data_IF_347642950241
#
_entry.id   IF_347642950241
#
_cell.length_a   1.000
_cell.length_b   1.000
_cell.length_c   1.000
_cell.angle_alpha   90.00
_cell.angle_beta   90.00
_cell.angle_gamma   90.00
#
_symmetry.space_group_name_H-M   'P 1'
#
loop_
_entity.id
_entity.type
_entity.pdbx_description
1 polymer ?
#
# COMPACT_ATOMS: atom_id res chain seq x y z
N UNK A 1 -2.59 -23.64 78.44
CA UNK A 1 -1.71 -23.76 77.10
C UNK A 1 -2.64 -23.87 75.84
N UNK A 2 -2.72 -22.86 75.25
CA UNK A 2 -3.63 -22.81 73.52
C UNK A 2 -2.54 -22.69 73.05
N UNK A 3 -2.36 -22.95 72.07
CA UNK A 3 -1.21 -22.03 70.50
C UNK A 3 -1.87 -21.11 69.68
N UNK A 4 -1.03 -19.99 69.60
CA UNK A 4 -0.75 -18.88 69.05
C UNK A 4 -1.77 -19.26 67.72
N UNK A 5 -3.15 -17.87 67.47
CA UNK A 5 -3.29 -17.27 66.32
C UNK A 5 -2.49 -16.33 65.67
N UNK A 6 -2.14 -16.56 64.36
CA UNK A 6 -1.67 -15.64 63.70
C UNK A 6 -2.49 -15.06 62.32
N UNK A 7 -3.01 -14.48 62.81
CA UNK A 7 -3.43 -13.36 61.84
C UNK A 7 -2.82 -12.67 60.68
N UNK A 8 -2.26 -13.57 59.45
CA UNK A 8 -2.01 -12.62 58.63
C UNK A 8 -2.60 -11.76 57.66
N UNK A 9 -2.51 -10.43 57.69
CA UNK A 9 -3.01 -9.40 56.99
C UNK A 9 -3.43 -10.32 55.50
N UNK A 10 -4.65 -9.83 55.10
CA UNK A 10 -5.09 -10.17 53.73
C UNK A 10 -4.91 -8.94 52.64
N UNK A 11 -3.54 -8.67 52.16
CA UNK A 11 -3.40 -7.78 51.26
C UNK A 11 -4.38 -8.23 50.13
N UNK A 12 -5.03 -7.14 50.70
CA UNK A 12 -6.16 -6.31 49.26
C UNK A 12 -5.03 -6.20 48.01
N UNK A 13 -5.52 -7.07 47.18
CA UNK A 13 -4.90 -7.39 45.79
C UNK A 13 -5.75 -6.08 45.34
N UNK A 14 -5.33 -5.12 44.30
CA UNK A 14 -5.88 -4.07 43.75
C UNK A 14 -5.98 -4.50 42.98
N UNK A 15 -7.85 -3.84 42.19
CA UNK A 15 -8.34 -3.45 41.01
C UNK A 15 -7.33 -3.32 39.96
N UNK A 16 -7.73 -3.72 39.03
CA UNK A 16 -7.81 -3.17 37.49
C UNK A 16 -8.21 -3.90 36.58
N UNK A 17 -9.58 -3.72 36.15
CA UNK A 17 -9.38 -2.29 35.54
C UNK A 17 -9.88 -2.62 33.95
N UNK A 18 -11.14 -2.35 33.81
CA UNK A 18 -12.00 -2.60 32.42
C UNK A 18 -11.76 -3.55 31.44
N UNK A 19 -11.54 -4.69 31.11
CA UNK A 19 -11.39 -5.38 29.81
C UNK A 19 -11.73 -4.70 28.46
N UNK A 20 -11.18 -4.92 27.41
CA UNK A 20 -11.35 -4.49 26.26
C UNK A 20 -13.01 -5.45 25.68
N UNK A 21 -13.88 -4.47 25.64
CA UNK A 21 -14.99 -5.42 24.94
C UNK A 21 -15.82 -5.22 23.87
N UNK A 22 -15.93 -5.75 22.78
CA UNK A 22 -16.60 -5.27 21.90
C UNK A 22 -18.27 -5.73 21.86
N UNK A 23 -19.02 -4.68 21.86
CA UNK A 23 -20.14 -4.77 21.84
C UNK A 23 -20.83 -5.11 20.81
N UNK A 24 -22.40 -5.53 20.36
CA UNK A 24 -23.09 -6.19 19.47
C UNK A 24 -23.27 -4.95 19.05
N UNK A 25 -23.96 -3.95 19.56
CA UNK A 25 -24.34 -2.62 19.40
C UNK A 25 -23.70 -1.92 18.70
N UNK A 26 -22.48 -1.91 18.76
CA UNK A 26 -21.64 -1.26 17.79
C UNK A 26 -21.20 -1.46 16.42
N UNK A 27 -21.99 -2.89 16.21
CA UNK A 27 -22.00 -3.56 14.88
C UNK A 27 -23.93 -3.26 14.08
N UNK A 28 -24.73 -2.83 14.64
CA UNK A 28 -25.77 -3.15 14.20
C UNK A 28 -26.57 -2.21 13.99
N UNK A 29 -27.61 -1.82 12.93
CA UNK A 29 -28.68 -1.15 13.08
C UNK A 29 -30.02 -1.89 12.61
N UNK A 30 -30.76 -2.37 13.50
CA UNK A 30 -31.20 -3.45 13.40
C UNK A 30 -32.06 -4.65 12.66
N UNK A 31 -32.00 -4.24 11.07
CA UNK A 31 -32.48 -4.85 9.62
C UNK A 31 -32.25 -5.80 9.33
N UNK A 32 -30.86 -6.59 9.32
CA UNK A 32 -30.46 -7.49 8.59
C UNK A 32 -29.48 -8.75 9.75
N UNK A 33 -30.50 -10.32 9.47
CA UNK A 33 -30.13 -11.25 9.80
C UNK A 33 -28.58 -11.81 9.25
N UNK A 34 -28.08 -11.56 8.24
CA UNK A 34 -26.86 -12.37 7.80
C UNK A 34 -25.96 -10.67 8.18
N UNK A 35 -26.10 -10.08 8.55
CA UNK A 35 -25.29 -8.91 9.27
C UNK A 35 -25.12 -8.80 10.56
N UNK A 36 -25.88 -9.15 11.62
CA UNK A 36 -26.08 -10.15 12.63
C UNK A 36 -25.21 -11.11 13.23
N UNK A 37 -25.32 -12.48 12.36
CA UNK A 37 -24.58 -13.62 12.52
C UNK A 37 -22.77 -13.29 12.17
N UNK A 38 -22.86 -12.40 10.92
CA UNK A 38 -21.19 -11.92 10.84
C UNK A 38 -20.37 -10.90 11.70
N UNK A 39 -21.74 -10.01 12.42
CA UNK A 39 -20.94 -9.20 13.51
C UNK A 39 -20.95 -10.43 15.13
N UNK A 40 -21.63 -11.23 15.17
CA UNK A 40 -21.53 -12.22 16.12
C UNK A 40 -20.23 -12.90 16.19
N UNK A 41 -19.75 -13.38 15.07
CA UNK A 41 -18.94 -14.54 14.52
C UNK A 41 -17.60 -13.71 14.57
N UNK A 42 -17.03 -12.59 14.44
CA UNK A 42 -16.57 -11.47 14.45
C UNK A 42 -16.07 -11.14 16.05
N UNK A 43 -17.06 -10.52 17.29
CA UNK A 43 -16.85 -10.67 18.33
C UNK A 43 -16.58 -12.17 18.98
N UNK A 44 -17.13 -12.68 18.68
CA UNK A 44 -16.24 -14.34 19.34
C UNK A 44 -15.23 -14.16 18.72
N UNK A 45 -14.63 -14.46 17.74
CA UNK A 45 -13.16 -14.51 16.81
C UNK A 45 -12.35 -13.61 18.07
N UNK A 46 -12.36 -12.12 17.74
CA UNK A 46 -11.75 -11.23 18.62
C UNK A 46 -11.62 -11.77 19.85
N UNK A 47 -12.98 -12.15 20.44
CA UNK A 47 -13.03 -12.37 22.47
C UNK A 47 -11.35 -13.94 22.80
N UNK A 48 -11.56 -14.38 21.49
CA UNK A 48 -11.01 -15.64 21.51
C UNK A 48 -9.38 -15.10 21.15
N UNK A 49 -9.28 -14.63 20.46
CA UNK A 49 -7.53 -14.16 20.28
C UNK A 49 -6.85 -12.84 20.94
N UNK A 50 -7.91 -11.86 21.40
CA UNK A 50 -7.19 -11.15 22.60
C UNK A 50 -6.84 -10.88 23.60
N UNK A 51 -7.23 -12.75 23.82
CA UNK A 51 -6.28 -13.37 25.37
C UNK A 51 -4.87 -13.56 24.91
N UNK A 52 -4.39 -13.88 23.75
CA UNK A 52 -2.85 -14.32 23.21
C UNK A 52 -2.72 -12.39 22.85
N UNK A 53 -3.07 -11.75 22.56
CA UNK A 53 -2.38 -10.01 22.13
C UNK A 53 -1.70 -9.78 23.35
N UNK A 54 -1.05 -8.98 23.16
CA UNK A 54 -0.93 -7.89 24.08
C UNK A 54 -1.88 -6.22 24.01
N UNK A 55 -2.22 -6.05 25.12
CA UNK A 55 -3.09 -5.53 25.86
C UNK A 55 -3.72 -4.17 24.93
N UNK A 56 -2.48 -3.27 24.36
CA UNK A 56 -2.59 -2.27 23.30
C UNK A 56 -3.27 -3.02 22.31
N UNK A 57 -2.41 -3.92 21.62
CA UNK A 57 -2.96 -3.96 20.00
C UNK A 57 -4.39 -4.96 20.24
N UNK A 58 -4.60 -5.87 21.11
CA UNK A 58 -6.12 -5.95 21.39
C UNK A 58 -7.37 -4.61 21.60
N UNK A 59 -6.65 -3.93 22.03
CA UNK A 59 -7.79 -2.24 21.95
C UNK A 59 -7.19 -1.63 20.55
N UNK A 60 -6.25 -1.63 19.84
CA UNK A 60 -6.41 -1.15 18.65
C UNK A 60 -7.26 -1.67 17.63
N UNK A 61 -6.95 -3.13 17.52
CA UNK A 61 -8.09 -4.04 17.32
C UNK A 61 -9.35 -3.99 17.22
N UNK A 62 -9.56 -3.32 18.48
CA UNK A 62 -11.05 -3.19 18.93
C UNK A 62 -11.66 -1.96 18.57
N UNK A 63 -10.67 -0.95 18.15
CA UNK A 63 -11.07 0.36 18.03
C UNK A 63 -11.17 0.18 16.51
N UNK A 64 -10.26 -0.57 15.89
CA UNK A 64 -10.34 -0.70 14.68
C UNK A 64 -12.01 -1.56 13.79
N UNK A 65 -12.45 -2.69 14.26
CA UNK A 65 -13.31 -3.33 14.02
C UNK A 65 -14.55 -2.66 13.58
N UNK A 66 -14.74 -1.65 14.59
CA UNK A 66 -16.31 -1.06 13.95
C UNK A 66 -16.13 -0.47 12.74
N UNK A 67 -15.09 0.43 12.59
CA UNK A 67 -15.12 1.28 10.90
C UNK A 67 -14.76 0.52 10.31
N UNK A 68 -14.15 -0.76 10.31
CA UNK A 68 -14.14 -2.02 9.07
C UNK A 68 -15.35 -1.98 8.69
N UNK A 69 -16.35 -2.20 9.59
CA UNK A 69 -17.42 -3.30 9.46
C UNK A 69 -18.55 -2.21 9.19
N UNK A 70 -18.35 -0.58 9.14
CA UNK A 70 -19.31 0.32 8.26
C UNK A 70 -18.92 0.19 6.76
N UNK A 71 -17.79 0.47 6.64
CA UNK A 71 -17.12 0.35 5.28
C UNK A 71 -17.53 -0.92 4.81
N UNK A 72 -17.56 -1.88 5.15
CA UNK A 72 -17.81 -3.31 4.78
C UNK A 72 -19.72 -3.54 4.44
N UNK A 73 -20.51 -2.96 5.26
CA UNK A 73 -21.97 -2.49 5.15
C UNK A 73 -22.19 -1.86 3.79
N UNK A 74 -21.62 -0.13 3.59
CA UNK A 74 -21.15 0.30 2.80
C UNK A 74 -21.15 -0.06 1.24
N UNK A 75 -19.93 -1.11 1.27
CA UNK A 75 -19.95 -1.35 0.14
C UNK A 75 -20.34 -2.43 -0.05
N UNK A 76 -21.66 -2.64 0.02
CA UNK A 76 -22.66 -3.90 -0.35
C UNK A 76 -21.99 -5.11 -0.08
N UNK A 77 -22.33 -5.78 0.88
CA UNK A 77 -22.55 -7.09 1.60
C UNK A 77 -21.77 -8.77 1.22
N UNK A 78 -22.39 -8.30 -0.69
CA UNK A 78 -22.22 -9.31 -1.20
C UNK A 78 -21.05 -9.46 -2.46
N UNK A 79 -20.35 -8.53 -2.22
CA UNK A 79 -18.86 -8.83 -3.27
C UNK A 79 -18.15 -9.88 -2.96
N UNK A 80 -17.40 -10.31 -3.61
CA UNK A 80 -16.14 -11.28 -3.53
C UNK A 80 -15.05 -10.64 -2.40
N UNK A 81 -14.00 -11.87 -1.88
CA UNK A 81 -13.47 -10.83 -0.85
C UNK A 81 -12.47 -9.64 -2.29
N UNK A 82 -12.25 -10.17 -3.18
CA UNK A 82 -11.29 -9.23 -4.05
C UNK A 82 -11.81 -7.96 -4.47
N UNK A 83 -13.13 -7.52 -3.99
CA UNK A 83 -13.73 -6.44 -4.07
C UNK A 83 -13.42 -5.33 -3.40
N UNK A 84 -12.82 -5.70 -2.23
CA UNK A 84 -13.00 -5.37 -0.82
C UNK A 84 -11.43 -4.72 -0.81
N UNK A 85 -11.57 -3.08 -0.44
CA UNK A 85 -10.53 -2.35 -0.25
C UNK A 85 -9.09 -2.97 0.45
N UNK A 86 -9.68 -3.36 1.90
CA UNK A 86 -8.53 -4.26 2.49
C UNK A 86 -7.79 -5.49 0.96
N UNK A 87 -8.37 -5.86 0.45
CA UNK A 87 -7.52 -7.56 -0.03
C UNK A 87 -6.63 -6.85 -1.28
N UNK A 88 -7.31 -5.78 -1.81
CA UNK A 88 -6.73 -5.13 -3.28
C UNK A 88 -5.24 -4.67 -2.19
N UNK A 89 -5.12 -3.53 -1.33
CA UNK A 89 -4.22 -3.28 0.10
C UNK A 89 -3.33 -4.68 0.58
N UNK A 90 -3.41 -5.32 1.16
CA UNK A 90 -3.12 -6.78 1.00
C UNK A 90 -2.09 -7.60 -0.13
N UNK A 91 -2.81 -7.29 -1.27
CA UNK A 91 -2.23 -7.98 -2.42
C UNK A 91 -1.25 -7.06 -3.28
N UNK A 92 -1.30 -5.34 -2.79
CA UNK A 92 -0.18 -4.44 -3.66
C UNK A 92 -1.07 -4.52 -4.99
N UNK A 93 -2.61 -4.31 -5.12
CA UNK A 93 -2.74 -4.28 -6.51
C UNK A 93 -3.08 -2.66 -6.84
N UNK A 94 -3.55 -1.72 -5.71
CA UNK A 94 -3.12 -0.55 -6.04
C UNK A 94 -2.60 0.21 -5.55
N UNK A 95 -1.22 -0.21 -4.28
CA UNK A 95 -0.37 0.38 -4.32
C UNK A 95 0.98 -0.43 -4.88
N UNK A 96 2.04 0.37 -4.91
CA UNK A 96 3.46 -0.24 -5.05
C UNK A 96 3.81 -1.65 -3.76
N UNK A 97 3.32 -1.61 -3.08
CA UNK A 97 4.12 -2.18 -1.70
C UNK A 97 2.47 -2.88 -0.88
N UNK A 98 2.34 -4.01 -0.98
CA UNK A 98 1.69 -5.31 0.12
C UNK A 98 1.49 -4.62 1.94
N UNK A 99 0.18 -4.03 2.06
CA UNK A 99 0.18 -3.99 3.46
C UNK A 99 -0.54 -4.82 4.14
N UNK A 100 0.79 -5.65 4.56
CA UNK A 100 0.02 -7.21 5.14
C UNK A 100 -0.09 -6.77 6.43
N UNK A 101 -0.90 -6.08 6.67
CA UNK A 101 -1.44 -5.75 8.29
C UNK A 101 -2.58 -6.91 9.08
N UNK A 102 -2.18 -7.03 9.96
CA UNK A 102 -3.03 -7.90 10.94
C UNK A 102 -4.88 -7.66 11.09
N UNK A 103 -5.17 -6.43 11.42
CA UNK A 103 -6.28 -6.18 11.36
C UNK A 103 -6.98 -6.09 10.28
N UNK A 104 -6.50 -5.95 9.22
CA UNK A 104 -7.15 -6.11 7.42
C UNK A 104 -7.22 -7.77 7.43
N UNK A 105 -6.38 -8.68 7.47
CA UNK A 105 -6.50 -10.01 7.42
C UNK A 105 -7.53 -10.66 8.74
N UNK A 106 -7.43 -10.02 9.41
CA UNK A 106 -8.33 -10.81 10.93
C UNK A 106 -10.22 -10.07 10.56
N UNK A 107 -10.02 -9.41 9.83
CA UNK A 107 -11.30 -8.46 9.29
C UNK A 107 -11.69 -9.81 8.11
N UNK A 108 -10.99 -9.62 7.14
CA UNK A 108 -11.15 -10.30 5.97
C UNK A 108 -11.39 -12.05 6.43
N UNK A 109 -10.61 -12.29 6.73
CA UNK A 109 -11.24 -14.05 7.61
C UNK A 109 -12.30 -14.28 8.48
N UNK A 110 -12.53 -13.53 8.77
CA UNK A 110 -14.17 -13.15 9.82
C UNK A 110 -14.78 -12.88 9.20
N UNK A 111 -14.97 -11.97 7.63
CA UNK A 111 -16.36 -11.39 7.35
C UNK A 111 -16.38 -13.15 6.01
N UNK A 112 -15.49 -12.92 5.24
CA UNK A 112 -15.70 -13.78 4.53
C UNK A 112 -15.17 -15.63 4.88
N UNK A 113 -14.58 -16.20 5.80
CA UNK A 113 -14.34 -17.17 6.20
C UNK A 113 -12.65 -17.66 5.89
N UNK A 114 -11.85 -17.87 7.13
CA UNK A 114 -10.55 -18.48 6.84
C UNK A 114 -10.29 -18.99 5.60
N UNK A 115 -11.19 -20.13 5.31
CA UNK A 115 -10.58 -21.06 4.38
C UNK A 115 -11.32 -20.80 2.52
N UNK A 116 -11.58 -19.45 2.86
CA UNK A 116 -12.04 -18.52 1.10
C UNK A 116 -10.46 -19.27 0.44
N UNK A 117 -10.65 -19.13 -0.57
CA UNK A 117 -9.82 -19.97 -1.51
C UNK A 117 -8.46 -18.54 -1.84
N UNK A 118 -9.39 -17.60 -2.04
CA UNK A 118 -8.59 -16.16 -2.64
C UNK A 118 -8.00 -15.56 -1.12
N UNK A 119 -8.24 -16.08 0.05
CA UNK A 119 -7.11 -15.51 1.05
C UNK A 119 -6.18 -16.37 1.04
N UNK A 120 -5.65 -17.24 0.23
CA UNK A 120 -4.93 -18.51 0.67
C UNK A 120 -3.52 -17.62 0.16
N UNK A 121 -3.38 -16.74 -0.89
CA UNK A 121 -2.24 -16.10 -1.09
C UNK A 121 -1.83 -15.30 -0.12
N UNK A 122 -2.36 -14.20 0.73
CA UNK A 122 -2.20 -13.25 1.46
C UNK A 122 -1.87 -13.69 2.40
N UNK A 123 -2.56 -14.89 3.25
CA UNK A 123 -1.88 -16.00 4.58
C UNK A 123 -0.58 -16.49 3.88
N UNK A 124 -0.20 -17.15 2.82
CA UNK A 124 0.80 -17.31 2.51
C UNK A 124 2.15 -16.16 3.03
N UNK A 125 1.86 -15.30 2.24
CA UNK A 125 2.54 -13.50 2.03
C UNK A 125 2.76 -13.12 3.81
N UNK A 126 1.27 -13.55 4.79
CA UNK A 126 1.94 -13.22 6.20
C UNK A 126 2.23 -14.08 6.55
N UNK A 127 2.77 -15.62 6.73
CA UNK A 127 3.65 -16.55 6.98
C UNK A 127 4.96 -16.43 6.56
N UNK A 128 5.30 -15.73 5.46
CA UNK A 128 6.54 -15.56 5.62
C UNK A 128 6.63 -14.08 5.72
N UNK A 129 6.23 -13.23 5.75
CA UNK A 129 6.22 -11.72 6.61
C UNK A 129 6.99 -12.47 8.37
N UNK A 130 5.82 -12.80 8.77
CA UNK A 130 5.96 -13.01 10.29
C UNK A 130 7.11 -14.12 10.73
N UNK A 131 7.48 -15.52 10.23
CA UNK A 131 7.97 -16.35 10.06
C UNK A 131 7.57 -17.73 11.31
N UNK A 132 5.98 -17.12 10.64
CA UNK A 132 5.03 -18.29 11.85
C UNK A 132 4.14 -19.14 10.73
N UNK A 133 3.20 -20.30 10.69
CA UNK A 133 2.29 -20.61 10.28
C UNK A 133 1.04 -20.65 10.47
N UNK A 134 0.60 -19.58 9.36
CA UNK A 134 -1.10 -19.65 9.85
C UNK A 134 -2.10 -20.80 9.57
N UNK A 135 -2.79 -21.39 10.60
CA UNK A 135 -3.56 -22.33 10.34
C UNK A 135 -4.42 -22.00 9.29
N UNK A 136 -5.53 -23.08 8.42
CA UNK A 136 -6.05 -22.81 7.78
C UNK A 136 -7.68 -22.71 8.15
N UNK A 137 -8.17 -23.30 8.92
CA UNK A 137 -9.07 -23.57 9.60
C UNK A 137 -9.50 -22.54 10.98
N UNK A 138 -8.58 -21.71 11.10
CA UNK A 138 -9.21 -20.92 12.13
C UNK A 138 -8.27 -19.34 11.90
N UNK A 139 -8.50 -18.70 12.94
CA UNK A 139 -8.22 -17.27 13.26
C UNK A 139 -7.19 -16.95 14.27
N UNK A 140 -5.96 -17.24 13.86
CA UNK A 140 -4.92 -17.41 14.92
C UNK A 140 -4.15 -15.65 15.21
N UNK A 141 -3.90 -15.62 16.71
CA UNK A 141 -2.64 -14.64 16.77
C UNK A 141 -1.52 -15.36 17.62
N UNK A 142 -0.26 -15.68 16.92
CA UNK A 142 0.32 -16.53 17.45
C UNK A 142 0.92 -15.98 18.66
N UNK A 143 1.29 -17.14 19.58
CA UNK A 143 1.95 -17.13 20.94
C UNK A 143 3.55 -16.98 21.29
N UNK A 144 4.06 -15.81 22.00
CA UNK A 144 5.36 -16.33 22.36
C UNK A 144 5.98 -15.07 21.72
N UNK A 145 5.51 -14.12 20.60
CA UNK A 145 6.28 -13.14 19.90
C UNK A 145 6.60 -12.05 20.71
N UNK A 146 7.81 -11.43 20.90
CA UNK A 146 8.38 -10.23 21.55
C UNK A 146 7.38 -9.23 21.40
N UNK A 147 7.20 -8.27 22.01
CA UNK A 147 6.02 -7.15 22.21
C UNK A 147 6.88 -6.17 20.93
N UNK A 148 7.99 -5.97 20.42
CA UNK A 148 8.24 -5.29 19.86
C UNK A 148 7.89 -5.98 18.39
N UNK A 149 8.11 -7.42 18.04
CA UNK A 149 7.68 -7.92 16.91
C UNK A 149 6.46 -8.05 16.37
N UNK A 150 5.72 -7.95 17.87
CA UNK A 150 3.84 -7.60 17.74
C UNK A 150 3.40 -6.98 16.98
N UNK A 151 4.25 -5.65 17.62
CA UNK A 151 4.00 -4.20 16.95
C UNK A 151 4.10 -3.89 15.33
N UNK A 152 5.61 -4.59 15.44
CA UNK A 152 6.14 -4.17 13.50
C UNK A 152 5.11 -5.37 12.87
N UNK A 153 4.34 -6.46 13.28
CA UNK A 153 3.29 -6.88 12.65
C UNK A 153 2.18 -7.37 12.55
N UNK A 154 1.41 -6.46 13.48
CA UNK A 154 0.27 -6.04 13.85
C UNK A 154 0.02 -4.74 12.54
N UNK A 155 1.21 -3.73 12.33
CA UNK A 155 0.87 -3.09 11.38
C UNK A 155 1.87 -3.11 10.31
N UNK A 156 2.62 -3.99 9.84
CA UNK A 156 3.03 -5.00 8.61
C UNK A 156 4.08 -4.89 8.40
N UNK A 157 5.17 -4.68 9.58
CA UNK A 157 6.51 -4.40 9.68
C UNK A 157 6.78 -3.15 9.27
N UNK A 158 8.05 -3.12 10.06
CA UNK A 158 9.13 -1.32 9.09
C UNK A 158 9.56 -1.77 7.74
N UNK A 159 9.62 -0.73 7.13
CA UNK A 159 9.65 -0.47 5.68
C UNK A 159 11.45 -0.64 5.16
N UNK A 160 11.67 -1.44 6.45
CA UNK A 160 13.63 -1.97 6.21
C UNK A 160 14.10 -2.81 6.77
N UNK A 161 14.21 -4.16 5.72
CA UNK A 161 14.66 -5.45 6.91
C UNK A 161 16.20 -4.69 7.20
N UNK A 162 15.88 -5.86 8.42
CA UNK A 162 16.94 -5.53 9.33
C UNK A 162 18.63 -5.10 8.34
N UNK A 163 19.44 -4.44 8.45
CA UNK A 163 20.43 -4.29 7.21
C UNK A 163 21.25 -5.24 7.71
N UNK A 164 22.03 -5.98 6.73
CA UNK A 164 22.51 -6.85 6.84
C UNK A 164 23.80 -7.06 7.56
N UNK A 165 24.32 -5.48 7.90
CA UNK A 165 25.22 -5.17 8.64
C UNK A 165 24.88 -5.39 10.23
N UNK A 166 23.69 -4.89 10.50
CA UNK A 166 23.64 -4.67 12.06
C UNK A 166 23.21 -6.59 12.23
N UNK A 167 22.81 -7.61 11.29
CA UNK A 167 22.64 -8.84 11.51
C UNK A 167 24.15 -9.31 11.50
N UNK A 168 25.14 -8.82 11.28
CA UNK A 168 26.76 -9.22 10.89
C UNK A 168 27.14 -8.47 12.17
N UNK A 169 27.32 -7.75 12.82
CA UNK A 169 27.43 -6.82 13.89
C UNK A 169 27.05 -7.84 15.10
N UNK A 170 25.96 -8.54 15.23
CA UNK A 170 25.25 -8.97 16.28
C UNK A 170 25.68 -9.98 16.39
N UNK A 171 25.99 -11.46 15.23
CA UNK A 171 26.17 -12.66 15.04
C UNK A 171 27.92 -12.23 15.60
N UNK A 172 28.17 -10.90 15.43
CA UNK A 172 29.89 -10.93 15.55
C UNK A 172 29.40 -10.58 17.19
N UNK A 173 29.19 -10.13 17.59
CA UNK A 173 28.70 -9.79 18.92
C UNK A 173 28.58 -11.35 20.29
N UNK A 174 27.97 -11.92 19.55
CA UNK A 174 27.57 -13.63 20.09
C UNK A 174 28.70 -14.22 19.68
N UNK A 175 29.54 -14.35 18.94
CA UNK A 175 30.59 -14.74 18.14
C UNK A 175 32.40 -14.25 19.41
N UNK A 176 32.03 -13.23 19.40
CA UNK A 176 33.00 -12.61 20.71
C UNK A 176 32.37 -13.18 22.04
N UNK A 177 31.42 -13.15 22.40
CA UNK A 177 30.50 -13.23 23.84
C UNK A 177 31.06 -14.88 23.93
N UNK A 178 30.99 -15.62 23.48
CA UNK A 178 30.98 -17.07 23.32
C UNK A 178 32.38 -17.38 23.37
N UNK A 179 33.43 -16.72 22.79
CA UNK A 179 34.63 -16.93 22.70
C UNK A 179 35.18 -16.06 23.68
N UNK A 180 34.87 -15.51 24.76
CA UNK A 180 35.37 -15.03 25.97
C UNK A 180 34.76 -15.77 27.08
N UNK A 181 33.73 -16.25 26.93
CA UNK A 181 33.00 -17.40 27.78
C UNK A 181 33.83 -18.52 27.80
N UNK A 182 35.10 -19.08 27.25
CA UNK A 182 35.47 -20.03 27.17
C UNK A 182 35.15 -21.29 27.05
N UNK A 183 34.30 -21.71 26.64
CA UNK A 183 33.53 -22.94 26.78
C UNK A 183 33.76 -23.50 25.22
N UNK A 184 34.57 -24.51 25.20
CA UNK A 184 35.14 -24.57 23.67
C UNK A 184 33.71 -25.27 23.12
N UNK A 185 32.77 -26.69 23.61
CA UNK A 185 31.18 -27.12 23.18
C UNK A 185 30.60 -26.14 22.76
N UNK A 186 30.22 -25.47 22.73
CA UNK A 186 29.15 -24.70 22.14
C UNK A 186 29.87 -23.83 21.01
N UNK A 187 31.33 -23.59 21.08
CA UNK A 187 31.96 -23.10 19.72
C UNK A 187 31.78 -23.92 18.75
N UNK A 188 32.60 -25.51 19.19
CA UNK A 188 32.58 -26.30 18.57
C UNK A 188 31.12 -27.18 17.78
N UNK A 189 30.33 -26.91 18.40
CA UNK A 189 28.77 -27.13 17.66
C UNK A 189 28.27 -26.22 16.90
N UNK A 190 28.30 -24.84 17.68
CA UNK A 190 28.47 -23.71 16.60
C UNK A 190 29.03 -23.78 14.93
N UNK A 191 30.14 -23.46 15.55
CA UNK A 191 31.22 -24.42 14.26
C UNK A 191 30.78 -25.54 13.11
N UNK A 192 30.55 -26.45 13.64
CA UNK A 192 30.07 -27.54 13.25
C UNK A 192 28.89 -27.49 12.34
N UNK A 193 27.85 -27.35 13.20
CA UNK A 193 26.56 -26.88 12.92
C UNK A 193 25.76 -25.99 11.85
N UNK A 194 26.29 -24.74 12.40
CA UNK A 194 25.90 -23.29 11.55
C UNK A 194 26.16 -23.38 10.31
N UNK A 195 27.35 -24.01 9.74
CA UNK A 195 27.13 -24.10 8.00
C UNK A 195 26.05 -24.82 7.72
N UNK A 196 26.04 -25.95 8.47
CA UNK A 196 25.15 -26.91 7.53
C UNK A 196 23.24 -26.15 7.85
N UNK A 197 23.27 -25.57 8.65
CA UNK A 197 21.54 -24.87 9.23
C UNK A 197 22.15 -23.21 8.45
N UNK A 198 23.30 -22.93 7.83
CA UNK A 198 23.34 -21.96 7.09
C UNK A 198 22.46 -22.03 6.12
N UNK A 199 23.41 -23.51 5.32
CA UNK A 199 23.44 -23.92 3.84
C UNK A 199 22.16 -24.88 3.67
N UNK A 200 21.44 -25.06 5.02
CA UNK A 200 20.01 -25.33 5.11
C UNK A 200 18.86 -24.64 4.85
N UNK A 201 19.43 -23.08 5.80
CA UNK A 201 18.07 -22.10 5.32
C UNK A 201 18.68 -21.01 4.09
N UNK A 202 19.97 -21.40 3.34
CA UNK A 202 19.87 -21.02 2.57
C UNK A 202 19.74 -22.07 1.62
N UNK A 203 18.46 -22.58 1.22
CA UNK A 203 18.75 -23.15 0.17
C UNK A 203 19.46 -22.71 -1.14
N UNK A 204 19.89 -23.26 -1.84
CA UNK A 204 20.89 -22.72 -2.71
C UNK A 204 20.11 -22.38 -4.04
N UNK A 205 19.11 -23.15 -4.27
CA UNK A 205 17.62 -22.70 -5.39
C UNK A 205 17.17 -21.40 -5.22
N UNK A 206 17.09 -21.40 -4.26
CA UNK A 206 16.25 -19.90 -3.77
C UNK A 206 17.12 -18.91 -3.52
N UNK A 207 18.58 -19.23 -3.67
CA UNK A 207 19.51 -17.68 -3.69
C UNK A 207 19.82 -17.71 -5.56
N UNK A 208 19.89 -19.11 -6.51
CA UNK A 208 20.22 -18.83 -7.39
C UNK A 208 18.91 -18.28 -8.31
N UNK A 209 17.69 -18.62 -7.87
CA UNK A 209 15.86 -18.16 -8.24
C UNK A 209 16.16 -16.71 -8.05
N UNK A 210 16.42 -16.24 -7.06
CA UNK A 210 17.01 -14.80 -6.77
C UNK A 210 17.15 -14.17 -7.74
N UNK A 211 18.57 -14.32 -8.11
CA UNK A 211 19.50 -13.92 -8.54
C UNK A 211 19.33 -14.20 -10.11
N UNK A 212 18.76 -15.04 -10.43
CA UNK A 212 17.73 -15.36 -11.66
C UNK A 212 17.06 -14.01 -12.10
N UNK A 213 15.67 -14.12 -11.11
CA UNK A 213 15.15 -13.45 -10.97
C UNK A 213 15.32 -11.66 -10.70
N UNK A 214 16.73 -11.60 -9.95
CA UNK A 214 17.20 -9.84 -10.02
C UNK A 214 17.71 -9.76 -11.55
N UNK A 215 18.29 -10.56 -12.57
CA UNK A 215 18.64 -10.06 -13.60
C UNK A 215 17.71 -10.11 -14.56
N UNK A 216 17.01 -10.75 -14.62
CA UNK A 216 15.71 -10.80 -15.52
C UNK A 216 15.06 -9.56 -15.51
N UNK A 217 14.84 -8.81 -13.93
CA UNK A 217 14.19 -7.65 -13.50
C UNK A 217 15.07 -7.06 -14.09
N UNK A 218 16.56 -6.60 -13.94
CA UNK A 218 17.54 -5.17 -14.53
C UNK A 218 17.80 -5.40 -15.83
N UNK A 219 17.20 -6.63 -16.72
CA UNK A 219 17.70 -6.75 -17.53
C UNK A 219 16.04 -6.09 -18.70
N UNK A 220 15.07 -6.37 -17.88
CA UNK A 220 13.23 -5.98 -18.23
C UNK A 220 13.87 -4.48 -18.08
N UNK A 221 14.31 -3.69 -17.11
CA UNK A 221 14.89 -2.39 -16.43
C UNK A 221 15.27 -1.60 -17.58
N UNK A 222 16.37 -2.27 -18.03
CA UNK A 222 17.12 -1.47 -18.99
C UNK A 222 16.55 -1.12 -20.56
N UNK A 223 15.77 -2.62 -20.66
CA UNK A 223 14.96 -2.89 -21.90
C UNK A 223 13.68 -1.17 -21.59
N UNK A 224 13.24 -0.82 -20.66
CA UNK A 224 12.57 -0.05 -20.59
C UNK A 224 12.92 1.06 -20.57
N UNK A 225 14.65 1.46 -20.01
CA UNK A 225 14.84 2.34 -19.80
C UNK A 225 15.40 2.93 -21.38
N UNK A 226 15.58 2.13 -22.27
CA UNK A 226 15.99 2.06 -23.72
C UNK A 226 14.96 2.52 -24.72
N UNK A 227 13.65 1.82 -24.23
CA UNK A 227 12.44 2.79 -24.91
C UNK A 227 11.72 4.06 -24.82
N UNK A 228 12.58 4.03 -23.57
CA UNK A 228 11.41 5.42 -22.91
C UNK A 228 12.52 6.42 -23.06
N UNK A 229 14.34 6.33 -23.52
CA UNK A 229 15.45 7.34 -24.46
C UNK A 229 14.42 7.04 -25.98
N UNK A 230 14.21 6.41 -26.55
CA UNK A 230 13.78 6.49 -27.64
C UNK A 230 12.25 7.33 -27.86
N UNK A 231 11.61 7.12 -27.15
CA UNK A 231 10.03 7.96 -27.19
C UNK A 231 10.50 9.27 -26.66
N UNK A 232 11.49 9.72 -25.63
CA UNK A 232 11.89 10.85 -25.51
C UNK A 232 12.95 11.89 -27.04
N UNK A 233 13.16 10.72 -27.52
CA UNK A 233 13.68 11.42 -28.90
C UNK A 233 12.45 11.74 -29.90
N UNK A 234 11.70 10.69 -30.34
CA UNK A 234 11.08 11.14 -31.03
C UNK A 234 9.58 12.09 -30.71
N UNK A 235 9.70 12.33 -29.33
CA UNK A 235 8.61 14.07 -28.48
C UNK A 235 9.88 14.89 -29.32
N UNK A 236 11.08 15.00 -28.90
CA UNK A 236 11.54 16.19 -28.94
C UNK A 236 11.69 16.50 -30.63
N UNK A 237 11.47 15.54 -31.88
CA UNK A 237 11.68 15.34 -33.04
C UNK A 237 10.61 15.85 -33.66
N UNK A 238 9.23 15.54 -33.15
CA UNK A 238 7.92 16.10 -33.04
C UNK A 238 7.96 17.35 -33.08
N UNK A 239 8.70 17.77 -31.76
CA UNK A 239 8.11 18.95 -31.09
C UNK A 239 9.08 20.34 -31.96
N UNK A 240 10.24 19.47 -32.47
CA UNK A 240 10.74 20.52 -33.75
C UNK A 240 10.08 20.64 -34.85
N UNK A 241 9.25 19.89 -35.33
CA UNK A 241 8.43 19.88 -36.66
C UNK A 241 7.28 20.83 -36.27
N UNK A 242 6.78 20.61 -35.24
CA UNK A 242 5.40 21.29 -34.81
C UNK A 242 5.71 22.85 -34.23
N UNK A 243 7.25 23.20 -34.03
CA UNK A 243 8.11 24.43 -33.88
C UNK A 243 7.80 25.04 -35.72
N UNK A 244 8.59 24.43 -36.30
CA UNK A 244 8.90 24.90 -37.50
C UNK A 244 7.43 25.10 -38.36
N UNK A 245 6.79 23.88 -38.03
CA UNK A 245 4.96 24.19 -38.75
C UNK A 245 4.49 25.64 -37.98
N UNK A 246 4.23 26.03 -37.01
CA UNK A 246 4.33 27.10 -36.63
C UNK A 246 5.16 28.43 -36.63
N UNK A 247 6.34 28.55 -36.72
CA UNK A 247 7.04 29.54 -37.65
C UNK A 247 6.50 29.76 -39.25
N UNK A 248 6.09 28.80 -39.87
CA UNK A 248 5.48 28.95 -40.96
C UNK A 248 3.94 28.99 -41.17
N UNK A 249 3.43 29.12 -40.67
CA UNK A 249 2.10 29.59 -40.00
C UNK A 249 1.92 31.17 -39.83
N UNK A 250 2.96 31.12 -39.29
CA UNK A 250 2.98 33.21 -38.65
C UNK A 250 3.24 34.15 -39.79
N UNK A 251 4.20 33.23 -40.43
CA UNK A 251 4.73 34.00 -41.74
C UNK A 251 3.66 34.35 -43.17
N UNK A 252 2.84 32.77 -43.33
CA UNK A 252 1.73 32.96 -43.96
C UNK A 252 1.20 33.50 -43.91
N UNK A 253 0.62 34.48 -42.22
CA UNK A 253 -0.18 34.83 -41.49
C UNK A 253 0.19 36.92 -41.85
N UNK A 254 1.37 36.91 -41.57
CA UNK A 254 1.90 38.15 -41.88
C UNK A 254 1.81 38.06 -43.27
N UNK A 255 2.30 37.99 -44.13
CA UNK A 255 1.59 37.66 -45.49
C UNK A 255 0.28 37.87 -46.28
N UNK A 256 -0.38 37.63 -45.72
CA UNK A 256 -1.81 37.18 -46.12
C UNK A 256 -2.52 39.00 -45.02
N UNK A 257 -1.90 39.00 -44.37
CA UNK A 257 -2.34 39.88 -43.62
C UNK A 257 -1.73 41.46 -44.16
N UNK A 258 -0.58 41.41 -45.25
CA UNK A 258 0.03 42.44 -46.19
C UNK A 258 -0.66 42.73 -47.30
N UNK A 259 -1.05 41.51 -47.55
CA UNK A 259 -2.22 41.30 -48.78
C UNK A 259 -3.85 42.26 -48.72
N UNK A 260 -3.94 41.39 -47.35
CA UNK A 260 -5.31 42.24 -47.18
C UNK A 260 -5.30 43.70 -47.32
N UNK A 261 -4.36 44.32 -46.47
CA UNK A 261 -4.02 45.46 -45.86
C UNK A 261 -3.99 46.58 -47.77
N UNK A 262 -2.71 45.99 -48.32
CA UNK A 262 -2.91 46.29 -50.09
C UNK A 262 -3.82 46.23 -50.46
N UNK A 263 -4.93 45.27 -50.30
CA UNK A 263 -6.18 44.64 -51.20
C UNK A 263 -7.31 46.28 -50.64
N UNK A 264 -7.38 46.46 -49.13
CA UNK A 264 -7.82 47.48 -48.44
C UNK A 264 -7.89 48.65 -49.07
N UNK A 265 -6.74 49.21 -49.31
CA UNK A 265 -5.91 50.93 -49.62
C UNK A 265 -6.31 50.75 -51.16
N UNK A 266 -6.32 49.47 -52.02
CA UNK A 266 -6.90 49.96 -53.40
C UNK A 266 -8.81 49.72 -53.20
N UNK A 267 -9.59 49.24 -52.49
CA UNK A 267 -10.85 49.60 -52.35
C UNK A 267 -11.34 50.86 -52.11
N UNK A 268 -10.41 51.45 -50.55
CA UNK A 268 -10.54 52.87 -50.46
C UNK A 268 -10.32 53.75 -51.89
N UNK A 269 -9.52 53.55 -52.55
CA UNK A 269 -9.56 54.53 -53.97
C UNK A 269 -9.85 54.51 -54.48
N UNK A 270 -10.65 53.05 -54.89
CA UNK A 270 -11.84 53.00 -55.98
C UNK A 270 -13.30 53.68 -55.37
N UNK A 271 -13.23 53.69 -53.98
CA UNK A 271 -14.34 54.09 -53.50
C UNK A 271 -13.70 56.12 -53.38
N UNK A 272 -13.10 56.26 -53.27
CA UNK A 272 -12.90 57.88 -53.81
C UNK A 272 -13.05 58.38 -54.94
N UNK A 273 -12.54 57.52 -55.89
CA UNK A 273 -12.89 57.76 -57.59
C UNK A 273 -14.29 57.64 -58.05
N UNK A 274 -15.36 56.52 -57.32
CA UNK A 274 -16.47 56.16 -57.38
C UNK A 274 -17.38 57.79 -57.17
N UNK A 275 -16.91 58.13 -55.63
CA UNK A 275 -17.15 59.70 -55.30
C UNK A 275 -16.73 60.17 -55.96
N UNK A 276 -15.66 60.67 -56.50
CA UNK A 276 -15.55 62.13 -57.22
C UNK A 276 -16.68 61.21 -58.89
N UNK A 277 -16.50 60.71 -59.31
CA UNK A 277 -17.58 60.51 -60.41
C UNK A 277 -19.35 60.71 -60.13
N UNK A 278 -19.77 60.68 -59.13
CA UNK A 278 -20.74 60.66 -59.20
C UNK A 278 -20.81 62.53 -58.46
N UNK A 279 -19.48 63.01 -58.28
CA UNK A 279 -20.31 64.05 -57.58
C UNK A 279 -19.80 64.92 -59.05
N UNK A 280 -19.24 65.12 -59.97
CA UNK A 280 -19.03 65.22 -61.75
C UNK A 280 -20.54 65.14 -62.05
N UNK A 281 -20.97 63.79 -62.00
CA UNK A 281 -22.79 63.23 -62.65
C UNK A 281 -23.55 64.19 -61.93
N UNK A 282 -23.12 64.44 -60.69
CA UNK A 282 -24.68 64.60 -59.98
C UNK A 282 -24.91 66.21 -60.77
N UNK A 283 -26.02 66.78 -61.41
CA UNK A 283 -26.84 67.93 -61.46
C UNK A 283 -26.58 69.18 -60.66
N UNK A 284 -25.78 69.89 -61.38
CA UNK A 284 -25.53 71.89 -60.33
C UNK A 284 -26.84 72.37 -60.48
N UNK A 285 -28.10 71.74 -59.23
CA UNK A 285 -28.80 72.51 -59.00
C UNK A 285 -29.97 71.71 -58.97
N UNK A 286 -30.37 71.12 -57.45
CA UNK A 286 -31.93 71.15 -56.86
C UNK A 286 -31.74 71.14 -55.57
N UNK A 287 -32.01 73.09 -55.39
CA UNK A 287 -32.83 73.46 -54.38
C UNK A 287 -33.96 73.42 -54.29
N UNK A 288 -35.18 73.31 -53.59
CA UNK A 288 -36.10 72.80 -53.34
C UNK A 288 -37.03 74.03 -54.28
#
# INVERSE_FOLDING_TARGET
MPPANRSASSSSRPEFGSSVELSLSTFIDESSTIGRTLAVQLIVTFNKIKKDMERSLARELAEFLPKAWEQFVSSNLKGPPTEHDYYKRMQGIERSQKELYYPYWFFLAAAFGVYHPTLAPIRKDMEALWGVQFPDNYIHWPPGIPTERQKALFHGGPENPTPLCKIQRRAQGFKAAIQDAGRPSVIEAVTQYAPALLNQAVSTGDVESLHRKLKDTQEQLQKTQAQLQETQKRLRETSGELEKTRKKLKTDIETSNKELAATNLRVDKVVDTCALVLSILAPPGGEK
#
